data_IF_694432096093
#
_entry.id   IF_694432096093
#
_cell.length_a   1.000
_cell.length_b   1.000
_cell.length_c   1.000
_cell.angle_alpha   90.00
_cell.angle_beta   90.00
_cell.angle_gamma   90.00
#
_symmetry.space_group_name_H-M   'P 1'
#
loop_
_entity.id
_entity.type
_entity.pdbx_description
1 polymer ?
#
# COMPACT_ATOMS: atom_id res chain seq x y z
N UNK A 1 50.39 -28.42 17.36
CA UNK A 1 50.44 -30.06 16.29
C UNK A 1 50.71 -29.84 15.01
N UNK A 2 51.79 -29.75 14.90
CA UNK A 2 52.82 -29.55 13.59
C UNK A 2 52.27 -31.29 12.86
N UNK A 3 52.62 -31.10 11.73
CA UNK A 3 52.11 -32.07 10.90
C UNK A 3 53.07 -31.64 9.58
N UNK A 4 54.18 -31.93 9.88
CA UNK A 4 54.71 -31.77 8.08
C UNK A 4 55.82 -33.39 7.97
N UNK A 5 55.61 -33.10 6.30
CA UNK A 5 55.84 -34.87 5.58
C UNK A 5 56.87 -33.93 5.50
N UNK A 6 58.16 -34.53 5.46
CA UNK A 6 59.54 -34.52 4.65
C UNK A 6 58.97 -35.59 3.63
N UNK A 7 60.83 -35.55 2.73
CA UNK A 7 61.23 -36.37 1.72
C UNK A 7 60.54 -36.15 0.44
N UNK A 8 61.52 -35.96 -0.65
CA UNK A 8 63.12 -36.05 -0.27
C UNK A 8 63.61 -35.60 -1.85
N UNK A 9 65.09 -35.36 -1.48
CA UNK A 9 65.63 -35.71 -2.73
C UNK A 9 66.16 -35.87 -3.77
N UNK A 10 66.02 -35.60 -4.92
CA UNK A 10 67.10 -35.28 -5.98
C UNK A 10 68.13 -35.04 -7.27
N UNK A 11 69.19 -34.51 -7.23
CA UNK A 11 69.65 -33.73 -8.06
C UNK A 11 70.17 -35.02 -8.79
N UNK A 12 69.94 -34.49 -10.20
CA UNK A 12 70.59 -35.69 -11.37
C UNK A 12 70.62 -34.19 -12.41
N UNK A 13 72.46 -34.01 -12.38
CA UNK A 13 72.62 -33.65 -13.68
C UNK A 13 73.01 -34.53 -14.66
N UNK A 14 72.96 -33.68 -16.01
CA UNK A 14 72.78 -34.48 -17.04
C UNK A 14 72.83 -33.44 -18.03
N UNK A 15 73.81 -32.97 -18.55
CA UNK A 15 73.66 -32.26 -19.77
C UNK A 15 74.33 -33.37 -21.10
N UNK A 16 73.09 -33.07 -21.98
CA UNK A 16 73.03 -33.50 -23.09
C UNK A 16 72.90 -32.88 -24.66
N UNK A 17 73.83 -31.92 -25.31
CA UNK A 17 73.62 -30.95 -25.89
C UNK A 17 72.59 -31.84 -27.13
N UNK A 18 71.36 -31.23 -27.43
CA UNK A 18 70.88 -31.25 -28.46
C UNK A 18 70.51 -30.15 -29.40
N UNK A 19 70.71 -30.42 -30.38
CA UNK A 19 70.84 -29.97 -31.86
C UNK A 19 69.95 -28.70 -32.01
N UNK A 20 70.84 -27.69 -32.19
CA UNK A 20 69.69 -26.02 -32.61
C UNK A 20 69.74 -26.31 -33.98
N UNK A 21 68.02 -27.06 -33.81
CA UNK A 21 67.85 -27.33 -35.42
C UNK A 21 67.36 -25.16 -35.60
N UNK A 22 67.77 -24.61 -36.74
CA UNK A 22 67.65 -23.15 -37.21
C UNK A 22 66.18 -23.39 -37.60
N UNK A 23 65.51 -22.12 -36.50
CA UNK A 23 64.44 -22.00 -37.30
C UNK A 23 64.27 -21.57 -38.98
N UNK A 24 63.77 -22.83 -39.39
CA UNK A 24 63.45 -22.19 -41.21
C UNK A 24 62.75 -20.57 -40.93
N UNK A 25 63.12 -19.82 -41.65
CA UNK A 25 62.35 -18.41 -41.68
C UNK A 25 61.30 -18.77 -42.66
N UNK A 26 60.14 -19.31 -42.07
CA UNK A 26 58.93 -19.45 -42.63
C UNK A 26 58.69 -18.24 -43.41
N UNK A 27 58.91 -17.73 -44.81
CA UNK A 27 58.06 -17.33 -45.70
C UNK A 27 56.63 -16.71 -45.23
N UNK A 28 56.40 -15.60 -44.50
CA UNK A 28 54.70 -15.52 -44.30
C UNK A 28 54.53 -14.37 -45.16
N UNK A 29 54.18 -15.09 -46.35
CA UNK A 29 53.41 -14.22 -47.46
C UNK A 29 52.00 -14.12 -46.69
N UNK A 30 52.09 -12.94 -46.59
CA UNK A 30 50.75 -12.39 -45.85
C UNK A 30 49.85 -12.38 -46.66
N UNK A 31 48.98 -13.16 -46.39
CA UNK A 31 47.54 -13.44 -46.94
C UNK A 31 46.82 -13.13 -46.34
N UNK A 32 46.56 -11.43 -47.13
CA UNK A 32 45.14 -10.05 -46.71
C UNK A 32 43.97 -11.26 -46.72
N UNK A 33 43.18 -10.48 -46.25
CA UNK A 33 41.96 -11.61 -45.85
C UNK A 33 40.77 -10.90 -46.92
N UNK A 34 40.30 -12.53 -47.17
CA UNK A 34 39.37 -12.11 -48.41
C UNK A 34 38.21 -10.82 -47.91
N UNK A 35 37.52 -10.28 -48.84
CA UNK A 35 36.45 -9.70 -48.52
C UNK A 35 35.32 -10.08 -47.83
N UNK A 36 35.14 -11.05 -48.04
CA UNK A 36 33.71 -12.33 -47.86
C UNK A 36 34.18 -12.72 -45.99
N UNK A 37 35.57 -12.79 -45.57
CA UNK A 37 35.90 -13.19 -44.35
C UNK A 37 35.90 -11.65 -43.69
N UNK A 38 36.44 -10.76 -43.90
CA UNK A 38 36.11 -9.03 -43.51
C UNK A 38 34.69 -9.07 -43.28
N UNK A 39 33.52 -9.30 -43.97
CA UNK A 39 31.95 -9.57 -44.08
C UNK A 39 31.43 -10.20 -43.03
N UNK A 40 32.04 -11.75 -43.01
CA UNK A 40 31.35 -12.82 -42.05
C UNK A 40 32.15 -12.14 -40.63
N UNK A 41 33.30 -11.79 -40.51
CA UNK A 41 33.63 -11.31 -39.06
C UNK A 41 33.15 -10.04 -38.47
N UNK A 42 32.70 -9.47 -39.45
CA UNK A 42 31.64 -8.06 -39.04
C UNK A 42 30.34 -8.47 -38.56
N UNK A 43 29.76 -9.27 -39.60
CA UNK A 43 28.46 -9.98 -39.02
C UNK A 43 28.42 -10.45 -37.68
N UNK A 44 29.21 -11.36 -37.10
CA UNK A 44 29.51 -12.26 -36.01
C UNK A 44 29.53 -11.20 -34.80
N UNK A 45 30.07 -10.06 -35.11
CA UNK A 45 30.66 -8.88 -34.27
C UNK A 45 29.87 -8.13 -33.89
N UNK A 46 28.81 -7.75 -35.74
CA UNK A 46 27.51 -6.59 -35.19
C UNK A 46 26.71 -7.57 -34.14
N UNK A 47 26.34 -9.05 -34.61
CA UNK A 47 25.37 -9.83 -33.43
C UNK A 47 25.73 -10.07 -32.23
N UNK A 48 27.21 -10.26 -31.77
CA UNK A 48 27.71 -10.19 -30.61
C UNK A 48 27.81 -8.60 -29.80
N UNK A 49 27.65 -7.90 -30.59
CA UNK A 49 27.80 -6.45 -30.01
C UNK A 49 25.72 -6.17 -29.57
N UNK A 50 25.22 -6.75 -30.72
CA UNK A 50 23.47 -6.21 -30.36
C UNK A 50 23.43 -7.38 -29.43
N UNK A 51 23.65 -8.67 -28.67
CA UNK A 51 23.58 -9.14 -27.65
C UNK A 51 24.06 -8.44 -26.48
N UNK A 52 25.21 -7.60 -26.17
CA UNK A 52 25.77 -7.04 -25.12
C UNK A 52 24.88 -5.93 -25.10
N UNK A 53 24.18 -4.88 -26.10
CA UNK A 53 23.24 -4.07 -26.16
C UNK A 53 21.96 -4.14 -25.51
N UNK A 54 21.16 -5.40 -26.16
CA UNK A 54 19.86 -5.91 -25.03
C UNK A 54 20.39 -6.28 -23.85
N UNK A 55 21.32 -6.96 -23.32
CA UNK A 55 21.17 -6.77 -22.42
C UNK A 55 21.90 -5.92 -21.27
N UNK A 56 22.47 -4.93 -21.52
CA UNK A 56 22.74 -3.46 -20.99
C UNK A 56 21.33 -2.82 -20.99
N UNK A 57 20.62 -2.93 -22.06
CA UNK A 57 19.38 -2.35 -21.75
C UNK A 57 18.10 -3.23 -20.60
N UNK A 58 18.08 -4.22 -20.98
CA UNK A 58 17.48 -5.10 -19.91
C UNK A 58 18.05 -4.72 -18.24
N UNK A 59 19.41 -4.88 -18.08
CA UNK A 59 19.80 -4.44 -16.89
C UNK A 59 19.57 -3.03 -16.64
N UNK A 60 19.22 -2.16 -16.97
CA UNK A 60 18.79 -0.87 -17.04
C UNK A 60 17.54 -0.85 -16.21
N UNK A 61 16.38 -1.08 -17.19
CA UNK A 61 15.53 -1.48 -16.84
C UNK A 61 15.24 -2.06 -15.77
N UNK A 62 15.74 -3.05 -15.22
CA UNK A 62 15.52 -3.70 -14.17
C UNK A 62 15.81 -2.91 -13.34
N UNK A 63 17.07 -2.14 -12.98
CA UNK A 63 17.46 -1.42 -11.95
C UNK A 63 16.63 -0.03 -11.35
N UNK A 64 16.15 0.48 -12.68
CA UNK A 64 15.19 1.30 -12.30
C UNK A 64 14.06 0.49 -11.58
N UNK A 65 13.50 0.17 -12.19
CA UNK A 65 12.19 -0.46 -11.57
C UNK A 65 12.17 -0.84 -10.00
N UNK A 66 14.20 -1.75 -9.95
CA UNK A 66 14.30 -2.07 -8.39
C UNK A 66 14.23 -0.27 -7.76
N UNK A 67 14.39 0.37 -8.20
CA UNK A 67 14.11 2.01 -7.65
C UNK A 67 12.77 1.87 -7.11
N UNK A 68 12.49 1.99 -7.93
CA UNK A 68 10.69 2.26 -8.10
C UNK A 68 10.36 1.61 -6.96
N UNK A 69 10.60 0.55 -6.73
CA UNK A 69 10.14 -1.02 -5.89
C UNK A 69 10.26 -0.28 -4.43
N UNK A 70 11.41 0.31 -4.65
CA UNK A 70 12.09 0.96 -3.27
C UNK A 70 11.42 1.42 -2.73
N UNK A 71 11.16 2.63 -3.39
CA UNK A 71 10.24 4.28 -3.26
C UNK A 71 9.22 3.81 -2.47
N UNK A 72 8.57 2.91 -3.63
CA UNK A 72 6.94 2.27 -3.40
C UNK A 72 7.05 1.82 -1.83
N UNK A 73 7.75 0.79 -1.31
CA UNK A 73 8.54 0.52 -0.14
C UNK A 73 8.97 0.98 0.72
N UNK A 74 9.25 2.09 0.41
CA UNK A 74 9.54 3.26 1.68
C UNK A 74 8.11 3.95 1.78
N UNK A 75 7.87 4.59 1.44
CA UNK A 75 6.58 4.95 1.28
C UNK A 75 5.53 4.02 2.67
N UNK A 76 5.46 2.82 2.01
CA UNK A 76 4.75 1.85 2.58
C UNK A 76 5.04 1.77 3.91
N UNK A 77 6.24 1.44 3.89
CA UNK A 77 7.09 1.57 5.50
C UNK A 77 6.66 2.51 6.47
N UNK A 78 7.08 3.58 5.93
CA UNK A 78 6.95 5.27 6.65
C UNK A 78 5.45 4.99 7.13
N UNK A 79 4.43 4.82 6.07
CA UNK A 79 2.77 4.72 6.30
C UNK A 79 2.57 3.87 7.57
N UNK A 80 3.17 2.71 7.81
CA UNK A 80 3.06 1.44 8.49
C UNK A 80 3.60 1.69 9.64
N UNK A 81 4.91 2.49 9.93
CA UNK A 81 5.68 3.12 11.22
C UNK A 81 4.63 4.47 11.62
N UNK A 82 4.07 5.10 11.36
CA UNK A 82 2.95 6.20 11.43
C UNK A 82 1.79 5.72 12.30
N UNK A 83 1.45 4.47 11.42
CA UNK A 83 0.35 3.68 12.28
C UNK A 83 0.34 3.24 13.24
N UNK A 84 1.50 2.38 13.81
CA UNK A 84 2.17 2.15 14.87
C UNK A 84 2.40 2.68 15.77
N UNK A 85 2.82 3.71 15.31
CA UNK A 85 2.98 4.94 16.30
C UNK A 85 2.10 5.37 17.42
N UNK A 86 0.89 5.79 16.36
CA UNK A 86 -0.20 6.07 16.92
C UNK A 86 -0.87 5.41 18.26
N UNK A 87 -1.39 6.37 19.12
CA UNK A 87 -1.83 5.97 20.44
C UNK A 87 -2.89 5.25 20.12
N UNK A 88 -4.00 5.21 19.67
CA UNK A 88 -5.46 4.77 18.83
C UNK A 88 -5.19 4.38 17.41
N UNK A 89 -6.13 3.02 17.29
CA UNK A 89 -6.14 2.27 16.11
C UNK A 89 -7.40 2.26 16.52
N UNK A 90 -8.15 2.58 14.91
CA UNK A 90 -9.68 2.65 14.75
C UNK A 90 -9.40 1.87 12.97
N UNK A 91 -10.68 1.47 13.22
CA UNK A 91 -10.82 0.95 11.40
C UNK A 91 -11.61 1.91 10.44
N UNK A 92 -10.29 2.55 9.77
CA UNK A 92 -10.50 3.41 8.95
C UNK A 92 -9.31 2.78 7.59
N UNK A 93 -10.05 3.39 6.46
CA UNK A 93 -8.97 3.59 5.53
C UNK A 93 -8.69 4.54 4.58
N UNK A 94 -7.31 4.85 5.04
CA UNK A 94 -6.26 6.20 3.99
C UNK A 94 -6.07 6.30 2.95
N UNK A 95 -6.43 7.06 1.99
CA UNK A 95 -5.74 7.25 0.48
C UNK A 95 -4.74 8.20 0.46
N UNK A 96 -3.53 8.58 -0.35
CA UNK A 96 -2.70 9.65 -0.14
C UNK A 96 -1.65 9.33 -1.75
N UNK A 97 -1.54 10.50 -1.80
CA UNK A 97 0.03 10.46 -2.53
C UNK A 97 0.68 10.78 -1.85
N UNK A 98 2.16 10.34 -1.96
CA UNK A 98 3.55 10.65 -1.25
C UNK A 98 3.82 12.19 -1.56
N UNK A 99 4.28 12.34 -0.88
CA UNK A 99 5.10 13.80 -0.70
C UNK A 99 6.52 13.92 -1.39
N UNK A 100 6.74 13.27 -1.47
CA UNK A 100 8.21 12.72 -1.66
C UNK A 100 8.07 12.07 -3.02
N UNK A 101 7.18 11.36 -3.68
CA UNK A 101 7.25 10.85 -4.62
C UNK A 101 6.06 10.66 -5.43
N UNK A 102 5.53 11.85 -6.48
CA UNK A 102 4.45 12.46 -6.29
C UNK A 102 3.55 11.14 -7.54
N UNK A 103 4.66 10.29 -7.97
CA UNK A 103 4.11 9.39 -8.25
C UNK A 103 3.82 8.21 -8.05
N UNK A 104 3.73 7.99 -6.94
CA UNK A 104 3.29 6.89 -5.76
C UNK A 104 2.04 7.57 -5.30
N UNK A 105 0.85 6.15 -5.68
CA UNK A 105 0.17 6.64 -4.55
C UNK A 105 -0.21 5.79 -3.53
N UNK A 106 -0.98 5.68 -2.39
CA UNK A 106 -0.93 4.81 -1.69
C UNK A 106 -1.88 4.67 -0.60
N UNK A 107 -2.11 3.55 0.29
CA UNK A 107 -3.72 3.41 0.80
C UNK A 107 -3.17 2.63 1.78
N UNK A 108 -3.81 2.92 2.92
CA UNK A 108 -3.72 2.18 4.31
C UNK A 108 -5.18 2.17 5.21
N UNK A 109 -5.35 1.07 5.44
CA UNK A 109 -6.69 -0.19 5.38
C UNK A 109 -6.24 -0.76 7.15
N UNK A 110 -6.68 0.08 8.05
CA UNK A 110 -6.89 -0.85 9.49
C UNK A 110 -8.63 -1.80 9.42
N UNK A 111 -8.10 -3.37 9.41
CA UNK A 111 -9.58 -3.74 9.20
C UNK A 111 -9.59 -5.15 10.41
N UNK A 112 -10.64 -5.13 11.08
CA UNK A 112 -11.00 -6.10 11.80
C UNK A 112 -10.91 -7.90 11.42
N UNK A 113 -10.19 -9.10 12.06
CA UNK A 113 -10.41 -9.62 11.26
C UNK A 113 -10.94 -10.68 12.40
N UNK A 114 -12.14 -11.41 12.27
CA UNK A 114 -12.59 -12.31 13.05
C UNK A 114 -12.29 -13.84 12.89
N UNK A 115 -10.68 -14.73 13.73
CA UNK A 115 -10.46 -15.93 13.78
C UNK A 115 -12.01 -17.40 13.89
N UNK A 116 -12.17 -17.82 12.69
CA UNK A 116 -13.29 -18.46 13.53
C UNK A 116 -13.07 -20.28 13.83
N UNK A 117 -11.70 -19.84 14.21
CA UNK A 117 -11.75 -21.51 15.03
C UNK A 117 -11.70 -21.30 16.64
N UNK A 118 -11.08 -19.98 16.96
CA UNK A 118 -11.08 -19.70 18.58
C UNK A 118 -11.80 -18.63 18.73
N UNK A 119 -12.68 -17.81 18.02
CA UNK A 119 -13.36 -16.53 18.03
C UNK A 119 -12.84 -15.55 18.72
N UNK A 120 -11.61 -15.17 18.07
CA UNK A 120 -10.62 -14.16 18.56
C UNK A 120 -10.48 -13.22 17.37
N UNK A 121 -10.97 -11.78 18.28
CA UNK A 121 -10.62 -10.83 16.97
C UNK A 121 -9.19 -10.44 16.94
N UNK A 122 -8.60 -10.18 15.70
CA UNK A 122 -7.33 -9.55 15.21
C UNK A 122 -7.48 -7.87 14.96
N UNK A 123 -6.46 -7.23 15.04
CA UNK A 123 -6.77 -6.40 13.96
C UNK A 123 -5.09 -6.22 13.10
N UNK A 124 -5.31 -6.13 11.80
CA UNK A 124 -4.38 -5.84 11.02
C UNK A 124 -4.24 -4.44 10.44
N UNK A 125 -3.10 -3.87 10.16
CA UNK A 125 -2.88 -3.12 9.26
C UNK A 125 -2.63 -3.94 7.93
N UNK A 126 -2.71 -2.94 7.05
CA UNK A 126 -2.37 -3.07 5.27
C UNK A 126 -1.96 -1.55 4.74
N UNK A 127 -0.70 -1.86 4.61
CA UNK A 127 -0.13 -0.34 3.91
C UNK A 127 0.14 -1.07 2.45
N UNK A 128 -0.11 -0.35 1.87
CA UNK A 128 0.07 -0.43 0.15
C UNK A 128 0.35 0.73 -0.74
N UNK A 129 1.53 0.27 -1.70
CA UNK A 129 1.57 1.98 -2.63
C UNK A 129 1.59 1.10 -4.54
N UNK A 130 0.83 1.86 -5.24
CA UNK A 130 0.69 1.92 -6.31
C UNK A 130 2.07 2.65 -7.30
N UNK A 131 3.07 1.63 -7.91
CA UNK A 131 4.09 2.52 -8.89
C UNK A 131 3.63 2.20 -10.34
N UNK A 132 4.06 2.44 -10.94
CA UNK A 132 4.46 2.58 -12.62
C UNK A 132 5.68 2.12 -12.95
N UNK A 133 6.11 0.87 -13.43
CA UNK A 133 6.93 0.25 -13.80
C UNK A 133 7.91 0.64 -15.05
N UNK A 134 9.38 0.69 -15.85
CA UNK A 134 9.80 0.63 -16.66
C UNK A 134 8.72 0.13 -18.01
N UNK A 135 7.87 -1.10 -18.31
CA UNK A 135 6.98 -1.52 -19.02
C UNK A 135 5.65 -0.78 -18.89
N UNK A 136 5.70 0.65 -18.49
CA UNK A 136 4.51 1.11 -18.31
C UNK A 136 3.06 0.45 -17.26
N UNK A 137 3.62 -0.33 -16.42
CA UNK A 137 3.02 -1.69 -15.98
C UNK A 137 2.82 -0.96 -14.45
N UNK A 138 1.07 -0.83 -14.17
CA UNK A 138 0.88 -0.65 -12.65
C UNK A 138 1.68 -1.95 -12.08
N UNK A 139 2.52 -1.41 -10.51
CA UNK A 139 2.71 -2.58 -10.11
C UNK A 139 2.37 -1.60 -8.26
N UNK A 140 2.16 -3.42 -7.38
CA UNK A 140 1.56 -2.80 -6.35
C UNK A 140 2.55 -3.60 -5.15
N UNK A 141 3.11 -2.86 -3.98
CA UNK A 141 3.49 -3.26 -2.95
C UNK A 141 2.69 -3.37 -1.53
N UNK A 142 2.16 -4.42 -1.56
CA UNK A 142 1.71 -3.92 0.38
C UNK A 142 2.42 -4.56 0.97
N UNK A 143 2.13 -3.89 2.58
CA UNK A 143 2.94 -4.17 3.77
C UNK A 143 1.91 -4.66 4.92
N UNK A 144 1.86 -6.19 5.23
CA UNK A 144 0.57 -7.04 5.96
C UNK A 144 1.31 -6.73 7.54
N UNK A 145 0.50 -6.25 8.77
CA UNK A 145 0.96 -6.12 9.95
C UNK A 145 -0.14 -6.72 10.73
N UNK A 146 0.15 -7.61 11.76
CA UNK A 146 -0.87 -7.78 13.06
C UNK A 146 -0.71 -7.11 14.20
N UNK A 147 -1.40 -5.80 14.26
CA UNK A 147 -1.37 -5.61 15.47
C UNK A 147 -1.42 -6.29 16.65
N UNK A 148 -2.65 -6.26 16.80
CA UNK A 148 -2.74 -6.95 18.06
C UNK A 148 -4.08 -8.06 18.52
N UNK A 149 -3.84 -9.04 19.58
CA UNK A 149 -5.42 -9.58 19.76
C UNK A 149 -6.11 -8.88 20.21
N UNK A 150 -7.48 -8.73 20.43
CA UNK A 150 -8.23 -8.03 21.26
C UNK A 150 -9.15 -9.74 22.09
N UNK A 151 -9.19 -8.65 23.04
CA UNK A 151 -9.37 -9.66 24.68
C UNK A 151 -10.90 -9.27 24.28
N UNK A 152 -11.99 -10.55 24.64
CA UNK A 152 -13.29 -10.93 24.71
C UNK A 152 -14.22 -9.84 25.35
N UNK A 153 -13.77 -9.18 26.65
CA UNK A 153 -14.81 -8.02 26.99
C UNK A 153 -14.17 -6.47 25.67
N UNK A 154 -13.19 -6.37 25.30
CA UNK A 154 -13.06 -5.35 23.90
C UNK A 154 -13.83 -5.62 23.05
N UNK A 155 -13.48 -6.94 22.31
CA UNK A 155 -14.26 -6.85 21.53
C UNK A 155 -16.34 -6.75 21.58
N UNK A 156 -16.41 -7.34 23.03
CA UNK A 156 -18.03 -7.13 23.48
C UNK A 156 -18.44 -5.65 23.62
N UNK A 157 -17.26 -4.91 24.07
CA UNK A 157 -17.64 -3.19 23.88
C UNK A 157 -17.66 -3.01 22.59
N UNK A 158 -17.24 -3.28 21.82
CA UNK A 158 -16.93 -2.81 20.29
C UNK A 158 -18.18 -3.45 19.53
N UNK A 159 -18.67 -4.48 19.76
CA UNK A 159 -19.93 -4.67 19.11
C UNK A 159 -21.00 -4.10 19.95
N UNK A 160 -20.73 -4.20 21.32
CA UNK A 160 -22.36 -3.28 22.07
C UNK A 160 -22.18 -1.82 21.53
N UNK A 161 -21.45 -1.51 21.22
CA UNK A 161 -21.01 0.36 20.60
C UNK A 161 -21.58 0.31 19.09
N UNK A 162 -20.91 -0.76 18.41
CA UNK A 162 -21.38 -0.41 17.13
C UNK A 162 -22.97 -0.79 17.27
N UNK A 163 -23.48 -1.83 17.97
CA UNK A 163 -24.96 -2.17 17.52
C UNK A 163 -25.72 -1.13 18.48
N UNK A 164 -25.24 -0.04 19.30
CA UNK A 164 -26.05 0.92 20.00
C UNK A 164 -26.01 2.09 19.07
N UNK A 165 -24.51 2.01 18.06
CA UNK A 165 -24.52 3.19 16.96
C UNK A 165 -25.78 3.07 15.87
N UNK A 166 -25.96 1.24 15.37
CA UNK A 166 -26.60 0.89 14.77
C UNK A 166 -28.06 1.46 15.24
N UNK A 167 -28.70 1.06 16.47
CA UNK A 167 -29.55 0.97 17.23
C UNK A 167 -30.27 2.96 17.14
N UNK A 168 -28.83 3.62 17.41
CA UNK A 168 -29.36 5.12 17.40
C UNK A 168 -29.96 5.85 15.94
N UNK A 169 -29.04 5.11 14.90
CA UNK A 169 -29.04 5.18 13.51
C UNK A 169 -30.99 4.46 13.30
N UNK A 170 -30.97 3.39 13.74
CA UNK A 170 -32.19 2.71 13.48
C UNK A 170 -33.58 3.40 13.94
N UNK A 171 -33.51 4.19 15.06
CA UNK A 171 -34.23 5.18 15.73
C UNK A 171 -34.32 6.36 15.22
N UNK A 172 -33.42 6.75 14.15
CA UNK A 172 -33.48 7.73 13.13
C UNK A 172 -33.93 8.19 11.57
N UNK A 173 -34.27 6.26 11.38
CA UNK A 173 -34.40 5.83 10.49
C UNK A 173 -35.99 5.88 9.95
N UNK A 174 -36.29 6.74 9.22
CA UNK A 174 -38.01 6.66 8.78
C UNK A 174 -37.72 5.79 7.32
N UNK A 175 -38.71 4.76 7.36
CA UNK A 175 -38.74 3.92 6.27
C UNK A 175 -39.45 4.25 4.62
N UNK A 176 -40.65 5.36 4.88
CA UNK A 176 -41.64 5.10 3.98
C UNK A 176 -41.49 7.23 3.87
N UNK A 177 -41.47 7.44 2.64
CA UNK A 177 -41.89 8.70 1.94
C UNK A 177 -43.32 9.23 3.00
N UNK A 178 -44.21 8.68 2.87
CA UNK A 178 -45.34 9.21 3.76
C UNK A 178 -45.26 9.57 4.83
N UNK A 179 -44.57 8.88 5.57
CA UNK A 179 -44.04 8.92 6.96
C UNK A 179 -42.80 10.04 7.26
N UNK A 180 -41.72 10.32 6.59
CA UNK A 180 -40.57 11.37 6.17
C UNK A 180 -41.93 12.40 5.69
N UNK A 181 -42.34 12.71 4.91
CA UNK A 181 -43.71 13.92 4.62
C UNK A 181 -44.32 14.51 5.73
N UNK A 182 -44.82 13.48 6.79
CA UNK A 182 -46.05 13.62 7.78
C UNK A 182 -45.10 14.44 8.79
N UNK A 183 -43.30 13.68 8.85
CA UNK A 183 -42.30 14.20 10.21
C UNK A 183 -42.79 15.46 9.49
N UNK A 184 -41.76 15.83 8.73
CA UNK A 184 -40.91 16.87 8.17
C UNK A 184 -42.70 18.40 8.18
N UNK A 185 -43.55 17.58 8.24
CA UNK A 185 -44.78 18.68 7.50
C UNK A 185 -45.00 19.33 6.45
N UNK A 186 -44.12 18.22 5.43
CA UNK A 186 -44.43 18.87 3.96
C UNK A 186 -45.33 17.54 3.14
N UNK A 187 -45.48 18.19 2.00
CA UNK A 187 -46.15 16.87 1.18
C UNK A 187 -44.94 15.77 0.27
N UNK A 188 -45.63 14.78 0.11
CA UNK A 188 -44.37 13.78 -0.78
C UNK A 188 -43.26 14.61 -2.09
N UNK A 189 -44.36 15.13 -2.77
CA UNK A 189 -43.49 15.75 -3.66
C UNK A 189 -42.26 16.67 -3.12
N UNK A 190 -42.25 17.25 -2.57
CA UNK A 190 -41.53 18.45 -1.49
C UNK A 190 -40.32 17.41 -1.27
N UNK A 191 -40.42 16.16 -0.58
CA UNK A 191 -39.54 15.56 0.34
C UNK A 191 -38.90 14.79 -1.31
N UNK A 192 -39.52 14.62 -2.27
CA UNK A 192 -38.90 14.11 -3.47
C UNK A 192 -38.21 14.83 -4.25
N UNK A 193 -38.19 15.91 -4.50
CA UNK A 193 -37.74 17.52 -4.70
C UNK A 193 -36.08 17.31 -3.96
N UNK A 194 -36.13 16.86 -2.69
CA UNK A 194 -35.15 17.38 -1.81
C UNK A 194 -34.14 16.22 -1.75
N UNK A 195 -34.52 15.06 -2.14
CA UNK A 195 -33.91 13.61 -2.39
C UNK A 195 -33.55 14.03 -4.10
N UNK A 196 -33.80 15.10 -4.68
CA UNK A 196 -33.51 15.21 -5.96
C UNK A 196 -32.34 16.57 -5.88
N UNK A 197 -32.51 17.61 -4.92
CA UNK A 197 -31.26 18.41 -4.32
C UNK A 197 -30.22 17.78 -3.46
N UNK A 198 -30.20 16.72 -3.34
CA UNK A 198 -28.89 15.72 -3.07
C UNK A 198 -29.02 15.67 -1.62
N UNK A 199 -30.55 15.53 -1.08
CA UNK A 199 -30.28 14.87 0.46
C UNK A 199 -30.27 13.66 0.52
N UNK A 200 -29.07 12.74 1.51
CA UNK A 200 -28.37 11.98 1.64
C UNK A 200 -29.49 11.05 2.31
N UNK A 201 -29.67 9.40 1.54
CA UNK A 201 -30.91 8.59 1.96
C UNK A 201 -29.51 7.73 2.71
N UNK A 202 -30.31 6.21 3.38
CA UNK A 202 -29.36 5.08 4.04
C UNK A 202 -29.11 4.41 2.81
N UNK A 203 -28.29 3.17 2.32
CA UNK A 203 -27.91 2.52 1.47
C UNK A 203 -28.93 1.79 1.02
N UNK A 204 -30.32 1.64 1.97
CA UNK A 204 -31.80 1.13 1.90
C UNK A 204 -32.57 1.64 1.14
N UNK A 205 -32.29 2.83 1.25
CA UNK A 205 -33.14 4.17 0.54
C UNK A 205 -33.75 4.82 1.65
N UNK A 206 -33.74 4.29 3.11
CA UNK A 206 -34.53 5.41 4.34
C UNK A 206 -34.18 6.52 4.31
N UNK A 207 -35.17 7.12 4.81
CA UNK A 207 -34.88 8.70 4.98
C UNK A 207 -34.26 8.40 6.50
N UNK A 208 -33.90 10.05 6.68
CA UNK A 208 -32.66 9.75 8.29
C UNK A 208 -33.76 11.40 8.72
N UNK A 209 -33.71 11.31 9.54
CA UNK A 209 -34.56 12.14 10.50
C UNK A 209 -33.68 13.47 10.85
N UNK A 210 -32.46 13.10 11.17
CA UNK A 210 -31.36 15.06 10.84
C UNK A 210 -31.40 15.15 9.30
N UNK A 211 -31.39 14.60 8.50
CA UNK A 211 -31.94 15.31 7.23
C UNK A 211 -32.82 15.83 6.32
N UNK A 212 -34.30 15.26 7.15
CA UNK A 212 -35.37 15.63 7.28
C UNK A 212 -35.36 17.00 8.01
N UNK A 213 -35.00 17.19 8.99
CA UNK A 213 -34.96 18.26 9.47
C UNK A 213 -33.67 19.82 9.34
N UNK A 214 -33.01 18.90 8.23
CA UNK A 214 -31.71 20.15 7.65
C UNK A 214 -33.00 21.15 6.50
N UNK A 215 -33.59 19.80 5.42
CA UNK A 215 -34.09 20.51 4.71
C UNK A 215 -35.08 20.90 5.28
N UNK A 216 -35.86 20.67 6.09
CA UNK A 216 -37.38 21.32 6.59
C UNK A 216 -36.85 23.02 6.93
N UNK A 217 -35.27 23.23 7.53
CA UNK A 217 -35.11 24.53 8.33
C UNK A 217 -34.56 24.99 7.22
N UNK A 218 -33.97 24.80 6.25
CA UNK A 218 -33.49 25.62 5.02
C UNK A 218 -34.45 25.29 4.21
N UNK A 219 -36.06 24.77 3.91
CA UNK A 219 -36.53 24.99 2.81
C UNK A 219 -36.17 24.17 2.07
N UNK A 220 -35.66 23.12 2.00
CA UNK A 220 -34.95 22.16 0.96
C UNK A 220 -33.88 22.88 -0.06
N UNK A 221 -33.02 23.61 0.55
CA UNK A 221 -31.94 24.41 -0.32
C UNK A 221 -30.94 24.27 1.18
N UNK A 222 -30.23 22.92 1.36
CA UNK A 222 -29.23 23.74 2.74
C UNK A 222 -27.79 23.76 1.66
N UNK A 223 -27.00 24.80 2.38
CA UNK A 223 -26.02 24.98 2.38
C UNK A 223 -24.49 24.23 2.36
N UNK A 224 -23.41 24.14 1.75
CA UNK A 224 -22.17 23.72 2.09
C UNK A 224 -22.08 23.71 3.72
N UNK A 225 -22.08 24.65 4.13
CA UNK A 225 -21.97 25.03 5.89
C UNK A 225 -22.74 24.28 7.01
N UNK A 226 -24.16 24.24 6.20
CA UNK A 226 -25.33 23.14 7.22
C UNK A 226 -24.88 21.99 7.11
N UNK A 227 -24.27 21.42 5.73
CA UNK A 227 -24.51 20.18 5.65
C UNK A 227 -22.80 19.66 6.71
N UNK A 228 -22.11 20.89 6.84
CA UNK A 228 -20.77 20.76 7.18
C UNK A 228 -21.04 20.13 8.86
N UNK A 229 -22.07 21.33 9.00
CA UNK A 229 -22.65 21.43 10.77
C UNK A 229 -23.37 20.28 11.04
N UNK A 230 -24.00 19.35 10.03
CA UNK A 230 -24.74 18.12 10.59
C UNK A 230 -23.47 16.99 10.87
N UNK A 231 -22.70 17.13 9.82
CA UNK A 231 -21.57 16.00 9.99
C UNK A 231 -20.76 16.00 11.56
N UNK A 232 -20.76 17.55 11.74
CA UNK A 232 -20.22 17.58 12.98
C UNK A 232 -20.84 17.47 14.41
N UNK A 233 -22.41 17.98 13.86
CA UNK A 233 -23.00 17.44 15.47
C UNK A 233 -22.89 16.29 15.92
N UNK A 234 -23.16 14.84 14.33
CA UNK A 234 -23.21 13.68 14.58
C UNK A 234 -21.82 13.11 15.01
N UNK A 235 -20.72 14.12 15.04
CA UNK A 235 -19.62 14.13 15.65
C UNK A 235 -19.05 13.87 17.12
N UNK A 236 -20.07 15.05 17.60
CA UNK A 236 -19.71 15.72 18.64
C UNK A 236 -20.51 14.66 19.92
N UNK A 237 -21.86 14.38 19.52
CA UNK A 237 -22.30 13.59 20.51
C UNK A 237 -22.04 11.84 20.65
N UNK A 238 -20.69 11.82 20.18
CA UNK A 238 -19.99 10.47 20.15
C UNK A 238 -19.13 10.53 21.76
N UNK A 239 -18.50 11.56 21.93
CA UNK A 239 -18.45 11.72 23.63
C UNK A 239 -19.14 12.33 24.20
N UNK A 240 -19.47 11.35 25.06
CA UNK A 240 -19.93 11.55 27.06
C UNK A 240 -18.18 11.94 27.12
N UNK A 241 -17.79 13.21 27.65
CA UNK A 241 -17.24 13.06 29.06
C UNK A 241 -17.87 12.90 30.21
N UNK A 242 -17.71 11.98 30.36
CA UNK A 242 -17.56 11.10 31.59
C UNK A 242 -16.59 12.01 32.34
N UNK A 243 -17.34 12.41 33.20
CA UNK A 243 -16.42 12.97 34.47
C UNK A 243 -15.27 12.62 34.91
N UNK A 244 -14.15 13.40 35.07
CA UNK A 244 -13.07 13.26 35.49
C UNK A 244 -13.05 13.21 37.25
N UNK A 245 -12.80 11.85 37.70
CA UNK A 245 -12.91 11.45 38.72
C UNK A 245 -11.68 13.19 39.32
N UNK A 246 -12.49 13.45 40.69
CA UNK A 246 -11.59 14.30 41.82
C UNK A 246 -10.98 13.77 42.27
N UNK A 247 -9.37 14.21 41.41
CA UNK A 247 -8.17 13.54 42.40
C UNK A 247 -8.15 15.01 43.35
N UNK A 248 -8.94 14.30 44.45
CA UNK A 248 -8.83 15.48 46.32
C UNK A 248 -8.95 13.63 46.94
N UNK A 249 -7.87 13.21 47.26
CA UNK A 249 -7.75 12.61 48.55
C UNK A 249 -5.85 11.74 48.77
N UNK A 250 -5.31 13.50 49.22
CA UNK A 250 -3.87 13.00 50.00
C UNK A 250 -4.29 12.54 51.14
N UNK A 251 -3.82 10.90 51.08
CA UNK A 251 -3.24 11.42 52.72
C UNK A 251 -2.30 9.76 52.96
N UNK A 252 -1.34 9.40 53.81
CA UNK A 252 -0.56 10.04 54.34
C UNK A 252 0.85 9.18 54.02
#
# INVERSE_FOLDING_TARGET
>A
MFSSKNIGVSFVSGRTFRNVSRPAIRDTREKAFSLAETVAALMILAFMSTSVLVVINNYMASAADSVMRMQAFEVVRNNMETLLASSSLEESVEYGVSEIYPDIRWETSVEMFYEPLNAKMWIQAICSAEYTDSEDEVQTVELTHWLTDLTKAQSLQILAQQEREREMLADEIIETLEEAAIYAGVDEQTIQQWVRNGMKLTEEGYYIESQLDLYRDTNGSPTIEDKIRLEQDNFDDSFPMDELPDSGEAVP
#
